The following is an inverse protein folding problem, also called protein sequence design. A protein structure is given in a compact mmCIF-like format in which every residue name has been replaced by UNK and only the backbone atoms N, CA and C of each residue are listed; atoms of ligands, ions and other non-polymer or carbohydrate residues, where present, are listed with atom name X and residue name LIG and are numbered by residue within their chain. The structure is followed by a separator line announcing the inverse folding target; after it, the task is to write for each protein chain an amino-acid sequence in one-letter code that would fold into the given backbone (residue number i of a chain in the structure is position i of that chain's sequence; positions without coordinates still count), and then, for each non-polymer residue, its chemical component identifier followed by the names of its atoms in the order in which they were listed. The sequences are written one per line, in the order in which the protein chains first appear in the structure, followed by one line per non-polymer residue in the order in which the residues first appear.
data_IF_017144745823
#
_entry.id   IF_017144745823
#
_cell.length_a   1.000
_cell.length_b   1.000
_cell.length_c   1.000
_cell.angle_alpha   90.00
_cell.angle_beta   90.00
_cell.angle_gamma   90.00
#
_symmetry.space_group_name_H-M   'P 1'
#
loop_
_entity.id
_entity.type
_entity.pdbx_description
1 polymer ?
#
# COMPACT_ATOMS: atom_id res chain seq x y z
N UNK A 1 -0.12 -6.16 -5.34
CA UNK A 1 0.16 -5.12 -4.39
C UNK A 1 -0.43 -3.59 -4.72
N UNK A 2 -0.77 -2.98 -3.32
CA UNK A 2 -1.40 -1.89 -4.18
C UNK A 2 -0.99 -0.83 -3.10
N UNK A 3 -0.47 0.56 -3.34
CA UNK A 3 -0.34 1.73 -2.78
C UNK A 3 -0.83 2.76 -3.03
N UNK A 4 -1.54 3.07 -1.58
CA UNK A 4 -3.02 3.76 -1.87
C UNK A 4 -2.74 5.01 -0.57
N UNK A 5 -3.67 6.13 -0.98
CA UNK A 5 -3.59 7.22 -0.31
C UNK A 5 -4.41 8.29 -1.45
N UNK A 6 -4.45 9.69 -0.31
CA UNK A 6 -4.98 10.76 -1.02
C UNK A 6 -3.64 11.02 -2.25
N UNK A 7 -4.26 12.24 -2.86
CA UNK A 7 -3.47 13.58 -3.29
C UNK A 7 -2.39 13.74 -3.00
N UNK A 8 -0.99 13.79 -3.22
CA UNK A 8 0.13 13.99 -2.77
C UNK A 8 0.64 13.35 -1.36
N UNK A 9 0.05 11.82 -1.12
CA UNK A 9 0.88 11.36 -0.13
C UNK A 9 2.03 10.18 -0.33
N UNK A 10 2.66 10.31 -1.56
CA UNK A 10 4.01 10.09 -1.89
C UNK A 10 3.63 8.72 -2.44
N UNK A 11 2.26 8.38 -2.67
CA UNK A 11 2.27 7.20 -3.83
C UNK A 11 3.47 7.08 -4.59
N UNK A 12 3.67 7.81 -5.39
CA UNK A 12 4.67 7.85 -6.64
C UNK A 12 5.96 7.86 -6.40
N UNK A 13 6.27 8.30 -5.02
CA UNK A 13 7.53 8.36 -4.55
C UNK A 13 7.84 6.53 -4.28
N UNK A 14 7.58 6.13 -3.75
CA UNK A 14 6.70 4.51 -3.20
C UNK A 14 7.02 4.10 -4.50
N UNK A 15 6.53 3.91 -5.14
CA UNK A 15 6.52 3.04 -6.54
C UNK A 15 7.54 2.91 -7.30
N UNK A 16 8.11 4.49 -7.22
CA UNK A 16 9.27 4.44 -7.87
C UNK A 16 10.51 4.21 -7.22
N UNK A 17 10.94 4.18 -5.76
CA UNK A 17 11.22 3.28 -5.19
C UNK A 17 11.11 1.50 -4.98
N UNK A 18 10.16 1.35 -5.17
CA UNK A 18 10.32 -0.40 -4.97
C UNK A 18 10.52 -0.69 -6.60
N UNK A 19 10.13 0.14 -7.58
CA UNK A 19 10.92 -0.12 -9.20
C UNK A 19 12.10 -0.11 -9.21
N UNK A 20 12.85 0.63 -8.68
CA UNK A 20 14.40 0.64 -8.59
C UNK A 20 14.71 0.03 -7.74
N UNK A 21 14.32 -0.47 -6.85
CA UNK A 21 14.74 -1.71 -5.81
C UNK A 21 14.89 -2.55 -7.05
N UNK A 22 14.03 -3.44 -7.29
CA UNK A 22 13.61 -4.29 -8.34
C UNK A 22 14.50 -4.06 -9.58
N UNK A 23 15.09 -3.00 -10.27
CA UNK A 23 15.69 -2.73 -10.92
C UNK A 23 17.15 -3.14 -11.01
N UNK A 24 17.46 -2.91 -9.74
CA UNK A 24 19.09 -3.38 -9.09
C UNK A 24 19.11 -4.32 -8.44
N UNK A 25 18.20 -4.85 -8.24
CA UNK A 25 18.54 -6.29 -7.78
C UNK A 25 18.33 -7.32 -8.05
N UNK A 26 17.03 -7.48 -9.36
CA UNK A 26 16.10 -8.58 -10.10
C UNK A 26 16.43 -8.53 -11.81
N UNK A 27 16.74 -9.14 -12.27
CA UNK A 27 16.28 -9.48 -13.86
C UNK A 27 14.82 -9.83 -14.26
N UNK A 28 13.88 -9.06 -14.39
CA UNK A 28 12.51 -9.24 -14.75
C UNK A 28 12.53 -7.76 -15.70
N UNK A 29 11.48 -7.63 -16.37
CA UNK A 29 11.30 -7.24 -17.50
C UNK A 29 9.77 -6.34 -16.58
N UNK A 30 9.84 -5.27 -16.26
CA UNK A 30 9.11 -4.12 -16.04
C UNK A 30 8.34 -3.22 -17.08
N UNK A 31 6.81 -3.42 -16.84
CA UNK A 31 6.36 -2.49 -17.72
C UNK A 31 5.46 -1.38 -16.78
N UNK A 32 5.36 -0.20 -17.23
CA UNK A 32 4.83 0.97 -16.32
C UNK A 32 3.54 1.64 -17.22
N UNK A 33 2.70 1.93 -16.73
CA UNK A 33 1.32 2.46 -17.57
C UNK A 33 1.22 3.63 -16.60
N UNK A 34 1.28 5.17 -17.10
CA UNK A 34 1.85 6.12 -16.08
C UNK A 34 0.95 7.45 -17.01
N UNK A 35 0.22 8.07 -16.29
CA UNK A 35 -0.62 9.30 -16.94
C UNK A 35 -0.12 10.66 -16.11
N UNK A 36 0.86 11.67 -15.98
CA UNK A 36 2.21 11.64 -17.11
C UNK A 36 3.23 10.78 -16.71
N UNK A 37 3.94 10.45 -17.14
CA UNK A 37 5.25 9.58 -17.08
C UNK A 37 6.39 10.75 -15.95
N UNK A 38 6.40 10.46 -14.60
CA UNK A 38 6.70 11.48 -14.08
C UNK A 38 8.61 10.99 -13.91
N UNK A 39 8.55 10.34 -13.54
CA UNK A 39 10.05 10.26 -13.27
C UNK A 39 10.70 8.74 -14.29
N UNK A 40 11.80 9.40 -14.85
CA UNK A 40 12.27 8.31 -15.70
C UNK A 40 13.41 7.41 -15.27
N UNK A 41 12.76 6.41 -15.31
CA UNK A 41 14.19 5.15 -14.59
C UNK A 41 14.62 4.76 -16.34
N UNK A 42 16.49 4.30 -15.59
CA UNK A 42 17.08 3.58 -16.36
C UNK A 42 17.28 2.12 -16.35
N UNK A 43 17.34 1.50 -17.26
CA UNK A 43 17.15 -0.05 -17.09
C UNK A 43 18.78 -0.09 -16.29
N UNK A 44 18.69 -1.42 -14.98
CA UNK A 44 20.13 -1.79 -14.90
C UNK A 44 20.13 -3.32 -15.26
N UNK A 45 19.47 -4.19 -14.03
CA UNK A 45 19.65 -5.44 -13.67
C UNK A 45 18.11 -5.73 -15.14
N UNK A 46 17.37 -5.01 -14.56
CA UNK A 46 15.57 -5.20 -15.34
C UNK A 46 15.56 -4.46 -16.39
N UNK A 47 15.05 -4.70 -17.41
CA UNK A 47 14.27 -3.72 -18.66
C UNK A 47 13.38 -3.32 -18.44
N UNK A 48 13.67 -1.91 -17.80
CA UNK A 48 12.02 -1.19 -17.90
C UNK A 48 11.58 -0.43 -18.87
N UNK A 49 10.03 -0.55 -19.06
CA UNK A 49 9.70 -0.01 -20.21
C UNK A 49 8.41 0.83 -19.53
N UNK A 50 8.43 2.26 -19.88
CA UNK A 50 7.46 3.58 -19.22
C UNK A 50 6.69 3.82 -20.93
N UNK A 51 5.12 3.36 -20.41
CA UNK A 51 4.14 3.54 -21.31
C UNK A 51 3.35 5.24 -21.10
N UNK A 52 3.20 6.07 -21.16
CA UNK A 52 2.56 7.10 -21.46
C UNK A 52 0.96 7.11 -21.51
N UNK A 53 0.22 7.33 -21.01
CA UNK A 53 -1.42 6.83 -21.20
C UNK A 53 -2.04 7.87 -21.48
N UNK A 54 -2.63 8.07 -22.78
CA UNK A 54 -3.68 9.45 -22.84
C UNK A 54 -3.55 9.61 -24.50
N UNK A 55 -4.65 10.78 -24.94
CA UNK A 55 -4.66 10.59 -26.49
C UNK A 55 -2.98 10.90 -26.85
N UNK A 56 -3.25 10.40 -28.11
CA UNK A 56 -1.80 10.25 -28.62
C UNK A 56 -0.46 10.19 -28.20
N UNK A 57 -0.33 9.14 -26.85
CA UNK A 57 0.55 8.97 -26.10
C UNK A 57 0.55 7.52 -26.33
N UNK A 58 1.55 6.50 -25.64
CA UNK A 58 1.67 5.32 -25.84
C UNK A 58 1.06 4.13 -25.73
N UNK A 59 -0.48 4.72 -25.19
CA UNK A 59 -1.77 4.04 -24.70
C UNK A 59 -2.78 4.54 -25.08
N UNK A 60 -4.01 4.78 -25.24
CA UNK A 60 -5.13 5.29 -25.05
C UNK A 60 -5.38 5.14 -24.18
N UNK A 61 -5.65 4.31 -23.09
CA UNK A 61 -6.04 4.48 -21.32
C UNK A 61 -5.44 3.34 -21.12
N UNK A 62 -5.73 3.10 -19.41
CA UNK A 62 -5.19 1.98 -18.95
C UNK A 62 -5.52 0.69 -19.06
N UNK A 63 -6.62 0.43 -19.73
CA UNK A 63 -7.48 -0.98 -19.91
C UNK A 63 -6.30 -1.51 -20.90
N UNK A 64 -6.42 -0.29 -22.11
CA UNK A 64 -6.06 -1.09 -23.28
C UNK A 64 -4.61 -1.06 -23.18
N UNK A 65 -3.73 -0.77 -22.28
CA UNK A 65 -2.25 -0.43 -21.80
C UNK A 65 -2.31 -1.98 -21.03
N UNK A 66 -3.35 -2.59 -19.81
CA UNK A 66 -3.06 -3.39 -18.99
C UNK A 66 -3.24 -4.94 -20.23
N UNK A 67 -4.33 -4.35 -21.05
CA UNK A 67 -5.43 -5.51 -22.02
C UNK A 67 -3.84 -5.96 -23.10
N UNK A 68 -2.90 -4.96 -23.51
CA UNK A 68 -2.19 -4.99 -24.12
C UNK A 68 -0.67 -5.71 -23.68
N UNK A 69 -0.35 -5.55 -22.19
CA UNK A 69 0.69 -5.91 -21.63
C UNK A 69 0.79 -7.18 -21.41
N UNK A 70 -0.49 -8.14 -21.48
CA UNK A 70 -0.50 -9.40 -21.35
C UNK A 70 0.41 -10.55 -22.41
N UNK A 71 0.65 -9.34 -23.49
CA UNK A 71 1.20 -9.89 -24.76
C UNK A 71 2.81 -9.29 -25.23
N UNK A 72 3.23 -8.77 -23.90
CA UNK A 72 4.17 -8.23 -24.12
C UNK A 72 5.24 -9.04 -23.27
N UNK A 73 5.36 -9.73 -22.63
CA UNK A 73 6.17 -10.78 -22.04
C UNK A 73 6.70 -9.65 -20.83
N UNK A 74 5.93 -9.05 -20.19
CA UNK A 74 6.87 -8.61 -18.93
C UNK A 74 6.48 -9.37 -17.76
N UNK A 75 7.57 -9.65 -16.73
CA UNK A 75 7.41 -9.85 -15.09
C UNK A 75 6.27 -9.30 -14.09
N UNK A 76 6.32 -8.00 -14.52
CA UNK A 76 5.89 -6.91 -13.78
C UNK A 76 5.39 -5.90 -14.33
N UNK A 77 3.96 -5.56 -14.27
CA UNK A 77 2.91 -4.20 -14.39
C UNK A 77 2.84 -3.72 -13.07
N UNK A 78 3.44 -2.17 -13.61
CA UNK A 78 2.86 -1.21 -12.65
C UNK A 78 1.91 -0.02 -13.45
N UNK A 79 0.76 -0.32 -12.75
CA UNK A 79 -0.69 0.61 -13.21
C UNK A 79 -0.83 1.91 -11.94
N UNK A 80 -0.11 2.55 -12.74
CA UNK A 80 -0.45 4.49 -11.86
C UNK A 80 -1.49 4.55 -11.26
N UNK A 81 -2.96 3.86 -12.12
CA UNK A 81 -3.32 4.62 -11.42
C UNK A 81 -4.77 3.94 -11.72
N UNK A 82 -5.81 2.81 -10.75
CA UNK A 82 -7.04 2.19 -11.10
C UNK A 82 -8.05 3.10 -10.64
N UNK A 83 -8.86 3.62 -11.66
CA UNK A 83 -9.87 4.50 -11.56
C UNK A 83 -11.29 3.63 -11.50
N UNK A 84 -11.43 2.89 -12.63
CA UNK A 84 -12.50 2.18 -12.82
C UNK A 84 -12.03 0.13 -12.93
N UNK A 85 -13.75 -0.10 -13.28
CA UNK A 85 -13.64 -1.65 -13.11
C UNK A 85 -12.83 -2.31 -14.16
N UNK A 86 -13.16 -1.67 -15.55
CA UNK A 86 -12.82 -2.26 -16.40
C UNK A 86 -10.87 -2.50 -16.36
N UNK A 87 -10.14 -1.15 -16.05
CA UNK A 87 -8.99 -1.90 -15.63
C UNK A 87 -8.59 -2.43 -13.94
N UNK A 88 -9.68 -2.05 -13.66
CA UNK A 88 -9.36 -2.97 -12.21
C UNK A 88 -9.24 -4.83 -12.86
N UNK A 89 -10.45 -4.88 -13.77
CA UNK A 89 -10.66 -6.64 -14.18
C UNK A 89 -9.81 -6.77 -14.82
N UNK A 90 -8.99 -5.68 -15.70
CA UNK A 90 -7.95 -6.14 -16.08
C UNK A 90 -6.47 -6.45 -15.48
N UNK A 91 -6.37 -5.50 -14.50
CA UNK A 91 -4.78 -5.84 -13.76
C UNK A 91 -5.73 -7.30 -12.47
N UNK A 92 -6.56 -7.77 -12.16
CA UNK A 92 -7.14 -8.99 -11.81
C UNK A 92 -6.64 -10.33 -12.58
N UNK A 93 -6.98 -10.08 -13.62
CA UNK A 93 -6.64 -10.73 -14.79
C UNK A 93 -5.16 -11.58 -15.03
N UNK A 94 -4.59 -10.39 -15.32
CA UNK A 94 -3.02 -9.79 -15.42
C UNK A 94 -2.49 -11.05 -13.93
N UNK A 95 -2.89 -10.74 -13.02
CA UNK A 95 -2.16 -10.98 -11.95
C UNK A 95 -2.64 -12.39 -11.45
N UNK A 96 -3.80 -12.83 -11.82
CA UNK A 96 -3.99 -14.28 -12.19
C UNK A 96 -3.13 -15.12 -13.06
N UNK A 97 -2.73 -14.54 -14.01
CA UNK A 97 -1.63 -15.02 -14.93
C UNK A 97 -0.18 -15.36 -14.45
N UNK A 98 -0.11 -14.87 -13.36
CA UNK A 98 1.19 -14.93 -12.40
C UNK A 98 2.12 -13.83 -12.52
N UNK A 99 1.49 -13.00 -12.50
CA UNK A 99 2.66 -11.76 -13.13
C UNK A 99 2.04 -10.64 -11.29
N UNK A 100 3.25 -9.70 -11.24
CA UNK A 100 3.26 -9.31 -10.54
C UNK A 100 2.31 -7.77 -11.05
N UNK A 101 1.62 -7.58 -10.44
CA UNK A 101 0.90 -6.11 -10.38
C UNK A 101 1.12 -5.18 -9.56
N UNK A 102 1.49 -3.96 -9.72
CA UNK A 102 1.65 -2.78 -8.66
C UNK A 102 0.74 -2.05 -9.11
N UNK A 103 -0.68 -1.83 -8.07
CA UNK A 103 -1.62 -0.65 -8.82
C UNK A 103 -1.68 1.05 -7.50
N UNK A 104 -2.28 1.59 -7.95
CA UNK A 104 -2.64 2.73 -6.74
C UNK A 104 -3.86 2.78 -7.26
N UNK A 105 -4.99 3.41 -5.72
CA UNK A 105 -5.85 4.26 -5.63
C UNK A 105 -6.01 5.15 -4.71
N UNK A 106 -7.04 5.80 -4.50
CA UNK A 106 -7.34 6.96 -3.78
C UNK A 106 -7.86 6.90 -2.78
N UNK A 107 -7.62 5.71 -1.94
CA UNK A 107 -8.34 5.38 -0.74
C UNK A 107 -7.17 5.78 0.50
N UNK A 108 -8.01 5.65 1.73
CA UNK A 108 -7.40 6.41 3.21
C UNK A 108 -7.03 5.55 4.13
N UNK A 109 -7.49 4.39 3.93
CA UNK A 109 -6.64 2.92 5.16
C UNK A 109 -6.86 1.47 3.74
N UNK A 110 -6.16 0.72 4.32
CA UNK A 110 -5.99 -0.93 3.96
C UNK A 110 -7.79 -1.23 3.85
N UNK A 111 -8.62 -1.27 4.78
CA UNK A 111 -9.93 -1.58 4.63
C UNK A 111 -10.65 -0.91 3.59
N UNK A 112 -10.64 0.21 3.85
CA UNK A 112 -10.98 1.42 2.62
C UNK A 112 -11.16 0.64 1.12
N UNK A 113 -9.51 0.12 0.98
CA UNK A 113 -9.38 -0.36 -0.55
C UNK A 113 -10.03 -1.48 -0.67
N UNK A 114 -10.31 -2.37 -0.02
CA UNK A 114 -10.67 -3.56 0.10
C UNK A 114 -12.09 -3.23 -0.31
N UNK A 115 -12.55 -2.85 0.49
CA UNK A 115 -14.27 -2.17 -0.12
C UNK A 115 -14.71 -1.62 -1.32
N UNK A 116 -13.41 -0.59 -1.45
CA UNK A 116 -13.60 0.08 -2.94
C UNK A 116 -13.32 -1.04 -4.17
N UNK A 117 -12.68 -2.02 -3.81
CA UNK A 117 -12.33 -2.80 -5.27
C UNK A 117 -13.56 -3.58 -5.10
N UNK A 118 -14.19 -3.99 -4.14
CA UNK A 118 -15.56 -4.72 -4.55
C UNK A 118 -16.20 -3.99 -4.85
N UNK A 119 -16.65 -2.28 -4.19
CA UNK A 119 -18.09 -1.81 -4.54
C UNK A 119 -17.97 -1.39 -6.41
N UNK A 120 -16.33 -1.54 -7.18
CA UNK A 120 -16.64 -1.17 -8.43
C UNK A 120 -17.40 -2.33 -9.12
N UNK A 121 -18.20 -3.61 -8.41
CA UNK A 121 -18.52 -4.39 -8.91
C UNK A 121 -20.32 -4.59 -8.17
N UNK A 122 -21.02 -5.03 -9.27
CA UNK A 122 -22.52 -5.52 -9.11
C UNK A 122 -22.27 -6.29 -7.69
N UNK A 123 -23.73 -5.98 -7.02
CA UNK A 123 -23.84 -7.34 -5.52
C UNK A 123 -23.83 -8.80 -6.18
N UNK A 124 -24.11 -9.07 -7.27
CA UNK A 124 -24.52 -10.36 -7.33
C UNK A 124 -22.92 -10.77 -8.04
N UNK A 125 -21.67 -9.58 -8.17
CA UNK A 125 -20.55 -10.31 -8.73
C UNK A 125 -19.26 -10.25 -8.00
N UNK A 126 -19.86 -9.62 -6.77
CA UNK A 126 -19.03 -9.48 -5.48
C UNK A 126 -18.64 -10.52 -4.97
N UNK A 127 -19.52 -11.54 -4.54
CA UNK A 127 -18.82 -12.90 -3.88
C UNK A 127 -17.25 -13.71 -4.62
N UNK A 128 -17.62 -13.38 -6.50
CA UNK A 128 -16.68 -13.83 -6.82
C UNK A 128 -15.46 -12.84 -6.84
N UNK A 129 -15.16 -11.98 -7.01
CA UNK A 129 -14.12 -10.69 -6.72
C UNK A 129 -13.75 -11.13 -5.31
N UNK A 130 -14.45 -10.80 -4.36
CA UNK A 130 -13.92 -11.46 -2.83
C UNK A 130 -12.81 -12.60 -2.59
N UNK A 131 -13.33 -13.59 -3.39
CA UNK A 131 -12.75 -14.76 -3.83
C UNK A 131 -11.46 -14.68 -4.22
N UNK A 132 -11.54 -14.32 -5.70
CA UNK A 132 -10.27 -13.63 -6.71
C UNK A 132 -9.21 -12.71 -5.74
N UNK A 133 -9.65 -11.63 -5.24
CA UNK A 133 -8.71 -10.67 -4.23
C UNK A 133 -8.14 -11.46 -2.96
N UNK A 134 -8.90 -12.51 -2.49
CA UNK A 134 -8.63 -13.33 -0.91
C UNK A 134 -7.12 -13.81 -1.88
N UNK A 135 -7.37 -14.41 -2.88
CA UNK A 135 -6.19 -15.23 -3.38
C UNK A 135 -4.62 -14.41 -3.60
N UNK A 136 -4.84 -13.93 -4.76
CA UNK A 136 -4.30 -12.53 -5.29
C UNK A 136 -3.15 -11.78 -4.84
N UNK A 137 -4.27 -10.97 -4.19
CA UNK A 137 -3.95 -9.59 -3.15
C UNK A 137 -2.73 -10.14 -2.46
N UNK A 138 -1.48 -9.32 -2.17
CA UNK A 138 -0.80 -9.79 -1.35
C UNK A 138 -0.40 -8.84 -0.62
N UNK A 139 -0.31 -7.38 -0.73
CA UNK A 139 -0.21 -6.62 -0.08
C UNK A 139 -0.66 -5.05 -0.17
N UNK A 140 -1.10 -4.40 0.83
CA UNK A 140 -1.92 -3.03 0.33
C UNK A 140 -0.80 -2.11 1.21
N UNK A 141 -0.62 -0.81 0.81
CA UNK A 141 0.16 0.15 1.74
C UNK A 141 -1.04 1.26 1.32
N UNK A 142 -1.26 1.42 2.76
CA UNK A 142 -1.86 3.25 2.57
C UNK A 142 -1.04 4.27 3.38
N UNK A 143 -0.94 5.37 3.01
CA UNK A 143 -0.04 6.19 2.71
C UNK A 143 -0.68 7.67 3.18
N UNK A 144 -0.17 8.63 4.20
CA UNK A 144 0.04 9.80 4.73
C UNK A 144 1.14 10.39 4.76
N UNK A 145 0.74 11.76 4.25
CA UNK A 145 2.47 12.47 4.53
C UNK A 145 1.64 13.65 5.62
N UNK A 146 2.54 13.89 6.66
CA UNK A 146 1.94 14.94 7.62
C UNK A 146 3.10 15.66 7.73
N UNK A 147 3.59 16.68 8.07
CA UNK A 147 4.24 17.98 8.17
C UNK A 147 5.02 17.55 9.68
N UNK A 148 5.98 17.46 9.37
CA UNK A 148 7.03 17.17 10.59
C UNK A 148 7.55 18.29 11.32
N UNK A 149 7.99 18.03 12.71
CA UNK A 149 8.60 18.84 13.40
C UNK A 149 9.72 19.55 13.52
N UNK A 150 10.10 19.24 12.36
CA UNK A 150 11.86 19.96 11.60
C UNK A 150 11.31 20.67 9.89
N UNK A 151 10.11 20.58 9.84
CA UNK A 151 9.94 21.57 8.80
C UNK A 151 9.61 20.32 7.56
N UNK A 152 10.18 19.15 7.65
CA UNK A 152 10.06 18.08 5.80
C UNK A 152 8.58 17.31 6.42
N UNK A 153 8.45 16.70 5.40
CA UNK A 153 6.97 15.62 5.15
C UNK A 153 7.33 14.33 5.98
N UNK A 154 6.81 14.25 6.84
CA UNK A 154 6.84 12.88 8.18
C UNK A 154 6.01 12.02 7.06
N UNK A 155 6.58 10.62 6.08
CA UNK A 155 5.45 9.17 6.07
C UNK A 155 4.88 8.41 6.99
N UNK A 156 3.36 8.10 7.07
CA UNK A 156 2.59 7.41 8.12
C UNK A 156 1.70 6.61 7.34
N UNK A 157 2.83 4.97 7.44
CA UNK A 157 2.44 3.69 6.48
C UNK A 157 1.25 3.12 7.28
N UNK A 158 0.39 3.13 6.81
CA UNK A 158 -0.79 1.76 6.98
C UNK A 158 0.07 0.63 6.35
N UNK A 159 0.35 -0.50 6.66
CA UNK A 159 0.55 -1.91 5.69
C UNK A 159 -0.31 -3.29 6.01
N UNK A 160 -0.73 -3.32 5.24
CA UNK A 160 -1.57 -5.21 5.71
C UNK A 160 -0.93 -5.96 4.78
N UNK A 161 -0.43 -6.70 5.04
CA UNK A 161 0.62 -8.10 4.50
C UNK A 161 -1.16 -9.22 4.45
N UNK A 162 -1.34 -9.64 3.56
CA UNK A 162 -2.21 -10.43 3.15
C UNK A 162 -2.40 -11.71 3.45
N UNK A 163 -2.24 -12.39 4.81
CA UNK A 163 -1.97 -13.60 5.13
C UNK A 163 -3.83 -14.13 5.27
N UNK A 164 -3.08 -15.48 5.32
CA UNK A 164 -4.84 -16.74 5.90
C UNK A 164 -6.14 -15.80 6.52
N UNK A 165 -5.28 -15.23 7.61
CA UNK A 165 -6.65 -14.31 8.23
C UNK A 165 -7.08 -13.39 7.77
N UNK A 166 -6.69 -12.00 6.87
CA UNK A 166 -7.00 -11.22 6.11
C UNK A 166 -7.77 -11.79 4.99
N UNK A 167 -6.87 -12.94 4.37
CA UNK A 167 -8.08 -13.65 3.17
C UNK A 167 -9.12 -13.98 3.48
N UNK A 168 -9.35 -14.62 4.90
CA UNK A 168 -10.44 -15.50 5.79
C UNK A 168 -10.91 -13.71 5.82
N UNK A 169 -11.12 -12.66 5.81
CA UNK A 169 -11.83 -11.91 5.96
C UNK A 169 -12.61 -11.15 4.67
N UNK A 170 -11.62 -11.30 3.99
CA UNK A 170 -11.80 -10.72 2.60
C UNK A 170 -13.23 -11.74 1.58
N UNK A 171 -13.24 -12.95 2.47
CA UNK A 171 -14.37 -13.83 1.52
C UNK A 171 -15.65 -13.67 2.71
N UNK A 172 -16.04 -13.27 3.18
CA UNK A 172 -16.69 -13.17 4.59
C UNK A 172 -17.93 -12.45 3.47
N UNK A 173 -19.12 -12.34 3.61
CA UNK A 173 -20.49 -12.04 3.20
C UNK A 173 -20.15 -10.70 3.74
N UNK A 174 -20.04 -10.25 4.91
CA UNK A 174 -19.96 -8.96 5.29
C UNK A 174 -18.76 -8.48 5.64
N UNK A 175 -18.12 -7.70 5.28
CA UNK A 175 -16.49 -7.47 5.56
C UNK A 175 -16.56 -6.23 6.77
N UNK A 176 -15.86 -6.25 7.88
CA UNK A 176 -15.79 -5.47 8.75
C UNK A 176 -14.45 -4.87 8.78
N UNK A 177 -14.53 -3.24 8.84
CA UNK A 177 -13.86 -2.25 8.75
C UNK A 177 -12.71 -3.01 9.94
N UNK A 178 -13.27 -2.72 11.33
CA UNK A 178 -12.46 -3.45 12.60
C UNK A 178 -12.31 -4.53 12.67
N UNK A 179 -12.55 -5.84 11.60
CA UNK A 179 -12.19 -6.99 11.39
C UNK A 179 -10.91 -7.05 10.88
N UNK A 180 -10.68 -6.24 9.51
CA UNK A 180 -8.85 -5.95 9.05
C UNK A 180 -8.28 -5.17 10.07
N UNK A 181 -8.27 -4.02 10.49
CA UNK A 181 -7.64 -3.59 11.80
C UNK A 181 -7.39 -4.75 12.78
N UNK A 182 -8.31 -4.91 12.95
CA UNK A 182 -7.27 -5.97 14.32
C UNK A 182 -6.88 -6.92 13.71
N UNK A 183 -6.68 -7.56 12.26
CA UNK A 183 -5.82 -8.33 11.36
C UNK A 183 -4.25 -7.89 11.37
N UNK A 184 -4.86 -6.53 10.94
CA UNK A 184 -3.58 -5.61 10.57
C UNK A 184 -2.46 -5.73 11.89
N UNK A 185 -3.25 -5.49 13.33
CA UNK A 185 -2.39 -5.25 14.55
C UNK A 185 -1.67 -6.60 15.10
N UNK A 186 -2.95 -7.53 14.70
CA UNK A 186 -2.44 -9.00 15.20
C UNK A 186 -1.10 -9.55 14.54
N UNK A 187 -0.84 -9.01 13.34
CA UNK A 187 -0.03 -9.13 11.83
C UNK A 187 1.06 -8.40 12.06
N UNK A 188 2.10 -8.02 13.03
CA UNK A 188 3.25 -6.80 12.92
C UNK A 188 3.76 -7.84 12.93
N UNK A 189 3.88 -9.11 13.44
CA UNK A 189 5.39 -10.19 12.91
C UNK A 189 5.84 -10.38 12.12
N UNK A 190 4.83 -10.24 10.95
CA UNK A 190 4.42 -10.54 9.49
C UNK A 190 4.72 -9.57 8.68
N UNK A 191 5.16 -8.36 9.13
CA UNK A 191 5.20 -7.00 8.45
C UNK A 191 4.29 -6.09 8.30
N UNK A 192 3.29 -6.31 9.16
CA UNK A 192 1.65 -5.66 8.78
C UNK A 192 2.02 -4.57 9.90
N UNK A 193 1.63 -3.37 9.16
CA UNK A 193 1.61 -1.85 10.40
C UNK A 193 0.73 -1.21 10.42
N UNK A 194 0.07 -1.48 11.33
CA UNK A 194 -1.08 -0.63 11.85
C UNK A 194 -1.14 0.92 11.75
N UNK A 195 -2.54 1.61 11.38
CA UNK A 195 -1.96 3.24 11.63
C UNK A 195 -2.22 4.03 12.68
N UNK A 196 -2.36 3.14 14.13
CA UNK A 196 -1.89 3.68 15.07
C UNK A 196 -0.52 3.34 15.76
N UNK A 197 0.01 2.47 14.91
CA UNK A 197 1.23 1.91 15.79
C UNK A 197 2.20 2.87 14.82
N UNK A 198 1.65 3.02 13.68
CA UNK A 198 3.05 4.06 13.09
C UNK A 198 2.50 5.62 13.61
N UNK A 199 1.68 6.09 13.56
CA UNK A 199 1.25 7.18 14.21
C UNK A 199 2.15 7.71 15.82
N UNK A 200 1.93 6.59 16.64
CA UNK A 200 2.36 6.17 17.90
C UNK A 200 4.39 6.36 18.04
N UNK A 201 4.69 5.84 16.62
CA UNK A 201 6.39 5.71 16.54
C UNK A 201 6.81 6.77 16.40
N UNK A 202 6.17 7.86 14.96
CA UNK A 202 6.26 8.61 14.80
C UNK A 202 6.33 9.83 16.17
N UNK A 203 5.63 10.06 16.82
CA UNK A 203 5.62 11.05 17.81
C UNK A 203 6.19 10.62 18.91
N UNK A 204 6.42 9.35 19.25
CA UNK A 204 7.49 9.02 20.27
C UNK A 204 9.00 9.44 19.44
N UNK A 205 9.19 9.30 18.39
CA UNK A 205 10.43 9.91 17.67
C UNK A 205 10.46 11.15 17.19
N UNK A 206 9.75 11.96 18.21
CA UNK A 206 9.56 12.96 17.89
C UNK A 206 9.39 13.78 16.72
N UNK A 207 8.76 13.11 15.88
CA UNK A 207 8.64 13.14 14.16
C UNK A 207 7.74 14.03 14.14
N UNK A 208 6.18 13.94 14.67
CA UNK A 208 5.06 14.43 14.82
C UNK A 208 4.80 15.16 16.22
N UNK A 209 3.83 15.73 16.20
CA UNK A 209 3.24 16.10 17.34
C UNK A 209 1.72 15.53 18.02
N UNK A 210 1.59 15.53 19.25
CA UNK A 210 0.22 14.15 19.32
C UNK A 210 -1.08 14.93 18.92
N UNK A 211 -1.22 16.23 18.99
CA UNK A 211 -2.59 16.89 17.74
C UNK A 211 -2.24 16.20 16.46
N UNK A 212 -1.06 16.41 16.00
CA UNK A 212 -1.36 15.72 14.69
C UNK A 212 -1.42 14.15 14.10
N UNK A 213 -1.48 13.85 15.62
CA UNK A 213 -1.36 11.97 15.37
C UNK A 213 -2.85 12.27 15.69
N UNK A 214 -3.51 12.87 16.81
CA UNK A 214 -4.58 12.23 16.74
C UNK A 214 -5.90 13.10 16.16
N UNK A 215 -5.05 13.98 15.12
CA UNK A 215 -6.50 14.42 14.04
C UNK A 215 -6.38 13.37 12.45
N UNK A 216 -5.37 12.41 12.73
CA UNK A 216 -5.38 11.55 12.28
C UNK A 216 -6.74 10.14 12.45
N UNK A 217 -6.92 10.35 13.43
CA UNK A 217 -8.12 8.58 13.70
C UNK A 217 -8.82 9.24 14.34
N UNK A 218 -9.88 8.65 14.66
CA UNK A 218 -11.28 8.87 15.20
C UNK A 218 -11.16 8.93 16.39
N UNK A 219 -12.14 9.70 17.51
CA UNK A 219 -12.02 10.28 18.47
C UNK A 219 -12.10 9.00 19.39
N UNK A 220 -12.86 7.66 19.33
CA UNK A 220 -12.77 6.33 20.23
C UNK A 220 -11.78 5.61 20.15
N UNK A 221 -10.28 6.18 19.00
CA UNK A 221 -9.31 5.72 18.69
C UNK A 221 -8.20 5.81 19.92
N UNK A 222 -8.75 7.59 20.43
CA UNK A 222 -7.31 7.99 20.98
C UNK A 222 -7.13 7.71 21.66
N UNK A 223 -7.85 6.55 22.81
CA UNK A 223 -7.38 6.10 24.18
C UNK A 223 -6.60 4.70 23.62
N UNK A 224 -6.34 4.22 22.77
CA UNK A 224 -5.62 3.30 22.09
C UNK A 224 -4.55 4.12 21.67
N UNK A 225 -4.10 4.84 20.86
CA UNK A 225 -2.89 5.48 20.48
C UNK A 225 -2.29 5.95 21.91
N UNK A 226 -2.86 6.50 22.96
CA UNK A 226 -2.72 7.05 24.09
C UNK A 226 -1.42 6.01 24.64
N UNK A 227 -2.37 4.50 24.77
CA UNK A 227 -1.99 3.31 25.52
C UNK A 227 -0.67 2.72 24.29
N UNK A 228 -0.44 2.78 23.42
CA UNK A 228 0.72 2.00 22.09
C UNK A 228 1.49 2.83 22.28
N UNK A 229 1.32 4.41 22.85
CA UNK A 229 2.52 5.53 22.98
C UNK A 229 3.32 5.27 24.29
N UNK A 230 2.70 4.65 25.39
CA UNK A 230 2.65 4.34 26.33
C UNK A 230 4.17 3.17 26.68
N UNK A 231 3.43 2.10 25.84
CA UNK A 231 4.14 0.62 25.28
C UNK A 231 5.19 1.21 24.97
N UNK A 232 5.45 2.21 24.03
CA UNK A 232 6.67 1.99 22.86
C UNK A 232 7.93 3.14 23.76
N UNK A 233 6.98 3.95 24.97
CA UNK A 233 8.44 4.44 25.39
C UNK A 233 8.90 3.68 26.80
N UNK A 234 8.35 2.81 27.06
CA UNK A 234 8.58 1.97 27.96
C UNK A 234 9.81 0.78 27.50
N UNK A 235 9.19 0.64 26.24
CA UNK A 235 10.40 -0.29 25.47
C UNK A 235 11.85 0.38 25.25
N UNK A 236 11.30 1.72 24.89
CA UNK A 236 12.60 2.80 24.31
C UNK A 236 13.30 2.98 25.48
N UNK A 237 13.13 2.76 26.80
CA UNK A 237 13.91 3.27 27.95
C UNK A 237 14.34 2.48 28.61
N UNK A 238 13.42 0.71 28.92
CA UNK A 238 14.04 -0.15 28.84
C UNK A 238 15.18 -0.98 27.87
N UNK A 239 15.11 -0.39 26.88
CA UNK A 239 16.02 -0.69 25.32
C UNK A 239 17.60 0.28 26.01
N UNK A 240 17.43 1.03 26.38
CA UNK A 240 18.16 2.40 27.01
C UNK A 240 19.08 1.78 27.96
N UNK A 241 18.24 1.36 28.88
CA UNK A 241 19.09 0.96 30.40
C UNK A 241 19.80 -0.35 29.91
N UNK A 242 19.84 -1.21 29.09
CA UNK A 242 20.19 -2.33 28.84
C UNK A 242 21.85 -2.18 28.03
N UNK A 243 21.25 -1.28 27.08
CA UNK A 243 22.79 -0.47 26.32
C UNK A 243 24.02 0.15 27.31
N UNK A 244 23.23 0.64 28.20
CA UNK A 244 24.11 1.08 29.30
C UNK A 244 24.99 0.50 30.90
N UNK A 245 24.18 -1.11 30.31
CA UNK A 245 24.68 -1.98 31.66
C UNK A 245 25.58 -2.78 31.15
N UNK A 246 26.33 -2.66 29.54
CA UNK A 246 26.99 -3.45 29.54
C UNK A 246 28.56 -1.93 28.86
N UNK A 247 28.88 -1.53 29.83
CA UNK A 247 30.36 -0.61 30.45
C UNK A 247 30.59 -1.07 31.58
N UNK A 248 31.36 -2.18 31.59
CA UNK A 248 31.91 -2.85 32.65
C UNK A 248 33.15 -4.04 31.81
#
# INVERSE_FOLDING_TARGET
ILVTGKTNSGKTTTLNALINDINENQNRKILTLENPVEYKHHSKKSLIVQKEVGLGKDTLNFHEGVKNSLREDCDILVIGEIRDKVTMEAGIEMAESGHLVIGTLHTKSCAETIDRMINFYEVRDQAQIKYMLSSILKLVVSQRLLPGTDGKLVLIPEVMVVDNIVSGIIRKEKISVSEIEDAIQSASDKGSIGLINSLAEKFVDGKITLDQAKAQIEEKNIEILNRTIMQLKIKKDSGANTINGMRY
#
